data_IF_922508662008
#
_entry.id   IF_922508662008
#
_cell.length_a   1.000
_cell.length_b   1.000
_cell.length_c   1.000
_cell.angle_alpha   90.00
_cell.angle_beta   90.00
_cell.angle_gamma   90.00
#
_symmetry.space_group_name_H-M   'P 1'
#
loop_
_entity.id
_entity.type
_entity.pdbx_description
1 polymer ?
#
# COMPACT_ATOMS: atom_id res chain seq x y z
N UNK A 1 5.26 -46.02 -28.40
CA UNK A 1 3.67 -44.77 -27.53
C UNK A 1 4.96 -44.20 -26.40
N UNK A 2 5.63 -43.29 -26.79
CA UNK A 2 6.60 -43.01 -25.74
C UNK A 2 5.79 -41.84 -24.39
N UNK A 3 5.43 -42.13 -23.45
CA UNK A 3 4.95 -41.99 -22.28
C UNK A 3 5.50 -40.94 -21.87
N UNK A 4 4.82 -39.41 -22.39
CA UNK A 4 5.58 -38.13 -21.43
C UNK A 4 5.18 -38.42 -19.72
N UNK A 5 6.17 -37.93 -18.94
CA UNK A 5 6.04 -37.53 -17.71
C UNK A 5 5.29 -36.70 -17.08
N UNK A 6 4.01 -37.11 -16.34
CA UNK A 6 3.48 -36.32 -15.90
C UNK A 6 4.10 -35.02 -14.64
N UNK A 7 4.99 -33.72 -15.01
CA UNK A 7 5.80 -33.37 -14.00
C UNK A 7 4.07 -32.66 -13.17
N UNK A 8 4.33 -33.60 -11.91
CA UNK A 8 3.25 -33.07 -10.88
C UNK A 8 3.97 -31.51 -10.31
N UNK A 9 2.73 -30.54 -10.70
CA UNK A 9 3.18 -29.43 -10.09
C UNK A 9 3.25 -29.09 -8.50
N UNK A 10 4.56 -29.03 -7.65
CA UNK A 10 4.34 -29.17 -6.34
C UNK A 10 3.54 -28.02 -5.59
N UNK A 11 2.63 -27.99 -5.38
CA UNK A 11 2.09 -26.66 -4.84
C UNK A 11 2.68 -26.47 -3.63
N UNK A 12 3.52 -25.71 -3.07
CA UNK A 12 4.07 -25.16 -2.10
C UNK A 12 2.75 -24.82 -1.03
N UNK A 13 2.85 -24.88 0.46
CA UNK A 13 2.37 -24.03 0.99
C UNK A 13 2.21 -23.22 1.50
N UNK A 14 1.42 -22.83 1.22
CA UNK A 14 1.14 -21.01 1.61
C UNK A 14 1.50 -20.84 2.70
N UNK A 15 2.76 -19.48 2.61
CA UNK A 15 3.51 -18.93 4.02
C UNK A 15 2.08 -18.51 5.14
N UNK A 16 2.13 -18.72 6.18
CA UNK A 16 1.67 -18.11 7.41
C UNK A 16 1.88 -17.06 7.04
N UNK A 17 1.19 -15.38 7.97
CA UNK A 17 1.39 -14.02 7.72
C UNK A 17 2.62 -13.84 9.00
N UNK A 18 3.07 -13.07 8.81
CA UNK A 18 4.04 -12.65 10.08
C UNK A 18 3.28 -11.58 10.99
N UNK A 19 3.45 -12.32 12.52
CA UNK A 19 2.79 -11.64 13.47
C UNK A 19 3.81 -10.36 13.97
N UNK A 20 2.76 -9.12 13.91
CA UNK A 20 3.28 -7.88 14.27
C UNK A 20 3.14 -7.52 15.84
N UNK A 21 2.74 -8.47 16.61
CA UNK A 21 2.04 -8.28 17.77
C UNK A 21 1.98 -6.98 18.66
N UNK A 22 2.49 -6.33 18.99
CA UNK A 22 1.34 -4.90 19.27
C UNK A 22 2.55 -3.59 18.22
N UNK A 23 3.37 -4.25 17.33
CA UNK A 23 3.50 -3.19 16.57
C UNK A 23 2.02 -3.14 15.57
N UNK A 24 1.18 -3.67 15.61
CA UNK A 24 0.47 -3.37 14.69
C UNK A 24 -0.69 -2.22 14.76
N UNK A 25 -0.39 -0.99 16.02
CA UNK A 25 -1.13 -0.18 15.86
C UNK A 25 -0.13 0.70 15.48
N UNK A 26 0.75 0.90 15.32
CA UNK A 26 1.37 1.77 14.62
C UNK A 26 2.09 2.03 13.06
N UNK A 27 2.34 2.97 12.85
CA UNK A 27 2.28 3.20 11.55
C UNK A 27 3.62 3.33 11.20
N UNK A 28 4.22 4.33 12.23
CA UNK A 28 6.00 4.43 12.71
C UNK A 28 6.44 4.32 13.45
N UNK A 29 7.47 3.59 13.76
CA UNK A 29 7.79 3.09 14.78
C UNK A 29 9.81 3.30 14.64
N UNK A 30 10.88 3.93 15.17
CA UNK A 30 11.82 4.54 15.32
C UNK A 30 12.75 4.25 16.33
N UNK A 31 13.97 3.86 16.23
CA UNK A 31 15.10 3.49 17.69
C UNK A 31 15.64 5.18 17.83
N UNK A 32 15.99 5.91 17.35
CA UNK A 32 16.89 6.86 17.94
C UNK A 32 16.08 8.48 17.98
N UNK A 33 15.48 8.87 16.49
CA UNK A 33 14.79 9.87 15.91
C UNK A 33 13.97 9.66 15.21
N UNK A 34 12.88 10.29 15.29
CA UNK A 34 11.68 10.68 14.13
C UNK A 34 12.20 12.15 13.89
N UNK A 35 12.43 12.71 12.24
CA UNK A 35 12.46 13.54 11.99
C UNK A 35 11.77 13.99 10.41
N UNK A 36 10.25 14.78 10.42
CA UNK A 36 9.81 15.20 9.50
C UNK A 36 9.72 16.89 9.12
N UNK A 37 10.06 16.54 7.86
CA UNK A 37 9.69 17.91 6.99
C UNK A 37 8.33 18.41 6.37
N UNK A 38 7.94 19.54 6.40
CA UNK A 38 6.58 19.74 5.21
C UNK A 38 5.66 19.27 6.68
N UNK A 39 4.55 18.71 5.58
CA UNK A 39 2.88 18.09 5.89
C UNK A 39 2.50 16.68 5.61
N UNK A 40 3.43 16.04 6.62
CA UNK A 40 2.93 14.64 6.44
C UNK A 40 1.51 13.62 7.05
N UNK A 41 1.12 13.22 6.76
CA UNK A 41 -0.13 12.38 7.23
C UNK A 41 -0.09 11.34 7.09
N UNK A 42 -0.05 11.11 8.73
CA UNK A 42 0.08 9.32 9.14
C UNK A 42 -1.75 8.86 9.49
N UNK A 43 -1.68 8.37 9.43
CA UNK A 43 -3.45 7.65 9.19
C UNK A 43 -3.49 6.16 8.77
N UNK A 44 -4.87 5.45 9.13
CA UNK A 44 -5.21 4.27 9.04
C UNK A 44 -6.09 3.58 10.23
N UNK A 45 -6.67 2.98 10.35
CA UNK A 45 -7.87 2.26 11.42
C UNK A 45 -7.61 0.91 11.87
N UNK A 46 -5.89 0.38 10.99
CA UNK A 46 -5.33 -0.67 12.33
C UNK A 46 -4.04 -0.22 13.07
N UNK A 47 -3.81 1.13 12.97
CA UNK A 47 -2.83 1.68 13.32
C UNK A 47 -2.34 3.04 13.32
N UNK A 48 -2.43 4.22 13.69
CA UNK A 48 -2.15 5.47 13.16
C UNK A 48 -0.79 5.61 13.95
N UNK A 49 -0.53 5.09 14.85
CA UNK A 49 0.80 5.34 16.02
C UNK A 49 1.79 5.57 15.56
N UNK A 50 2.62 6.76 16.47
CA UNK A 50 4.34 6.83 16.19
C UNK A 50 4.86 6.64 17.27
N UNK A 51 5.66 5.97 17.05
CA UNK A 51 6.12 5.32 18.44
C UNK A 51 8.32 5.61 18.43
N UNK A 52 8.64 5.68 19.50
CA UNK A 52 10.27 6.49 19.00
C UNK A 52 10.59 5.64 20.50
N UNK A 53 11.63 4.74 20.42
CA UNK A 53 12.00 3.98 21.54
C UNK A 53 13.61 3.60 21.21
N UNK A 54 14.74 3.40 22.12
CA UNK A 54 15.04 4.22 23.22
C UNK A 54 15.28 6.06 23.05
N UNK A 55 15.00 6.23 22.14
CA UNK A 55 14.87 7.63 21.38
C UNK A 55 13.74 8.41 22.26
N UNK A 56 13.85 10.05 22.14
CA UNK A 56 13.49 11.25 22.96
C UNK A 56 13.12 12.26 22.36
N UNK A 57 13.19 12.44 21.43
CA UNK A 57 13.10 13.64 19.96
C UNK A 57 12.31 13.39 18.77
N UNK A 58 11.12 13.72 18.38
CA UNK A 58 10.46 14.01 17.23
C UNK A 58 10.68 15.32 16.92
N UNK A 59 11.26 15.68 15.56
CA UNK A 59 11.74 16.67 14.79
C UNK A 59 10.85 17.02 14.13
N UNK A 60 9.76 18.27 13.41
CA UNK A 60 9.04 18.58 12.91
C UNK A 60 7.65 18.54 13.03
N UNK A 61 7.33 17.68 14.43
CA UNK A 61 6.60 16.90 14.59
C UNK A 61 4.89 17.83 14.37
N UNK A 62 5.08 19.46 14.83
CA UNK A 62 3.98 20.42 14.79
C UNK A 62 3.21 20.12 12.88
N UNK A 63 4.36 19.95 12.51
CA UNK A 63 3.36 20.18 11.08
C UNK A 63 3.17 18.76 10.14
N UNK A 64 2.56 17.54 11.64
CA UNK A 64 2.47 16.09 11.34
C UNK A 64 0.96 16.00 11.37
N UNK A 65 0.43 15.53 10.86
CA UNK A 65 -1.18 15.29 10.95
C UNK A 65 -1.02 13.41 11.69
N UNK A 66 -1.42 13.23 12.57
CA UNK A 66 -0.90 11.73 13.42
C UNK A 66 -2.85 11.60 13.57
N UNK A 67 -3.18 10.70 12.77
CA UNK A 67 -4.47 10.37 13.35
C UNK A 67 -4.85 9.41 14.86
N UNK A 68 -3.35 8.93 15.08
CA UNK A 68 -3.12 8.39 16.37
C UNK A 68 -2.30 8.34 17.61
N UNK A 69 -2.16 7.91 18.26
CA UNK A 69 -0.95 8.07 19.53
C UNK A 69 0.51 8.78 19.45
N UNK A 70 0.67 9.42 19.99
CA UNK A 70 2.62 9.34 20.14
C UNK A 70 3.02 8.98 21.42
N UNK A 71 3.98 7.91 21.26
CA UNK A 71 5.15 7.47 22.23
C UNK A 71 6.26 7.37 22.02
N UNK A 72 6.76 8.28 23.48
CA UNK A 72 7.88 8.40 22.98
C UNK A 72 8.76 8.05 24.55
N UNK A 73 9.67 7.21 24.39
CA UNK A 73 10.32 6.50 25.76
C UNK A 73 9.65 5.79 26.55
N UNK A 74 8.56 5.33 25.93
CA UNK A 74 7.04 4.74 26.95
C UNK A 74 7.28 3.43 26.99
N UNK A 75 6.46 2.97 27.63
CA UNK A 75 6.21 1.21 27.81
C UNK A 75 5.81 0.52 26.23
N UNK A 76 5.04 1.36 26.23
CA UNK A 76 4.26 1.19 24.68
C UNK A 76 5.43 0.87 23.77
N UNK A 77 5.80 2.03 23.41
CA UNK A 77 6.74 2.19 22.75
C UNK A 77 7.91 1.04 22.89
N UNK A 78 8.27 0.93 24.13
CA UNK A 78 9.58 -0.46 24.26
C UNK A 78 8.86 -1.34 23.88
N UNK A 79 7.72 -1.97 24.22
CA UNK A 79 7.17 -3.56 23.51
C UNK A 79 6.82 -3.29 22.66
N UNK A 80 6.71 -2.45 21.71
CA UNK A 80 6.43 -2.28 20.26
C UNK A 80 8.22 -2.18 19.64
N UNK A 81 8.82 -2.14 20.17
CA UNK A 81 10.45 -2.29 19.58
C UNK A 81 10.88 -4.02 19.98
N UNK A 82 10.43 -4.45 21.04
CA UNK A 82 10.60 -5.79 21.07
C UNK A 82 9.71 -6.60 19.89
N UNK A 83 8.62 -6.29 19.92
CA UNK A 83 7.73 -7.08 18.96
C UNK A 83 8.15 -7.17 17.45
N UNK A 84 8.99 -5.49 17.63
CA UNK A 84 9.36 -5.63 15.76
C UNK A 84 10.70 -6.43 15.68
N UNK A 85 11.69 -6.45 16.81
CA UNK A 85 12.36 -7.72 16.80
C UNK A 85 12.01 -8.96 16.55
N UNK A 86 11.20 -9.28 16.61
CA UNK A 86 10.73 -10.45 16.97
C UNK A 86 9.91 -11.02 15.40
N UNK A 87 9.22 -10.05 14.89
CA UNK A 87 8.40 -10.05 13.71
C UNK A 87 9.65 -9.74 12.52
N UNK A 88 10.91 -9.05 12.80
CA UNK A 88 11.98 -9.32 11.81
C UNK A 88 12.92 -10.49 11.57
N UNK A 89 12.74 -11.14 13.08
CA UNK A 89 13.56 -12.51 12.90
C UNK A 89 12.31 -13.95 12.23
N UNK A 90 11.08 -13.66 12.98
CA UNK A 90 10.60 -14.74 12.03
C UNK A 90 10.44 -14.27 10.28
N UNK A 91 10.66 -12.89 10.04
CA UNK A 91 10.27 -13.02 8.31
C UNK A 91 11.62 -13.10 7.85
N UNK A 92 12.69 -12.60 8.66
CA UNK A 92 13.97 -12.98 8.41
C UNK A 92 14.89 -14.63 8.66
N UNK A 93 13.44 -15.71 9.21
CA UNK A 93 13.77 -16.93 9.50
C UNK A 93 12.86 -17.74 8.57
N UNK A 94 12.03 -17.34 7.87
CA UNK A 94 11.11 -17.72 6.82
C UNK A 94 11.64 -19.03 5.45
N UNK A 95 11.45 -19.89 5.54
CA UNK A 95 11.76 -21.22 3.99
C UNK A 95 10.44 -21.49 3.67
N UNK A 96 10.69 -22.29 2.60
CA UNK A 96 11.68 -22.09 1.18
C UNK A 96 11.89 -20.63 0.77
N UNK A 97 13.25 -20.09 0.59
CA UNK A 97 13.45 -18.55 0.13
C UNK A 97 13.62 -18.74 -1.58
N UNK A 98 13.43 -18.35 -2.20
CA UNK A 98 13.72 -18.11 -3.54
C UNK A 98 14.39 -16.98 -4.10
N UNK A 99 15.76 -17.24 -4.59
CA UNK A 99 17.19 -16.67 -5.23
C UNK A 99 16.86 -15.33 -6.00
N UNK A 100 16.35 -14.21 -5.88
CA UNK A 100 15.83 -13.25 -7.17
C UNK A 100 17.43 -11.84 -7.24
N UNK A 101 17.16 -11.39 -8.62
CA UNK A 101 17.88 -10.54 -8.54
C UNK A 101 17.60 -8.92 -7.62
N UNK A 102 18.73 -7.97 -7.83
CA UNK A 102 18.57 -7.11 -6.95
C UNK A 102 16.97 -6.20 -7.41
N UNK A 103 17.30 -5.70 -8.68
CA UNK A 103 16.54 -4.74 -9.71
C UNK A 103 14.76 -6.08 -9.72
N UNK A 104 13.89 -5.24 -8.71
CA UNK A 104 12.48 -5.62 -8.71
C UNK A 104 11.52 -5.08 -9.63
N UNK A 105 11.93 -3.87 -10.00
CA UNK A 105 11.62 -3.01 -11.18
C UNK A 105 11.03 -4.90 -12.58
N UNK A 106 9.77 -4.01 -12.93
CA UNK A 106 9.63 -4.76 -14.29
C UNK A 106 9.31 -6.31 -14.18
N UNK A 107 9.32 -6.59 -12.83
CA UNK A 107 8.81 -7.68 -12.16
C UNK A 107 7.49 -8.34 -11.72
N UNK A 108 6.98 -8.89 -11.95
CA UNK A 108 5.38 -10.16 -11.30
C UNK A 108 5.95 -10.63 -10.63
N UNK A 109 5.74 -10.79 -9.35
CA UNK A 109 5.80 -11.73 -8.06
C UNK A 109 4.68 -12.19 -7.38
N UNK A 110 4.61 -13.50 -7.31
CA UNK A 110 3.71 -14.24 -6.74
C UNK A 110 4.15 -14.62 -5.26
N UNK A 111 3.08 -14.83 -4.53
CA UNK A 111 3.01 -14.81 -2.95
C UNK A 111 4.36 -16.21 -2.78
N UNK A 112 5.78 -15.49 -1.87
CA UNK A 112 6.92 -16.10 -1.63
C UNK A 112 8.20 -15.93 -0.52
N UNK A 113 8.94 -16.15 -0.25
CA UNK A 113 9.52 -15.86 0.19
C UNK A 113 10.76 -15.71 -0.72
N UNK A 114 11.14 -14.07 -0.35
CA UNK A 114 12.66 -13.80 -1.99
C UNK A 114 13.49 -13.05 -0.95
N UNK A 115 15.23 -13.46 -1.59
CA UNK A 115 16.33 -12.84 -1.22
C UNK A 115 16.78 -12.65 -2.09
N UNK A 116 17.48 -11.72 -1.82
CA UNK A 116 18.51 -10.57 -3.01
C UNK A 116 19.47 -11.32 -3.09
N UNK A 117 20.16 -11.76 -4.64
CA UNK A 117 21.41 -12.20 -5.14
C UNK A 117 22.60 -11.54 -4.73
N UNK A 118 22.48 -9.90 -4.80
CA UNK A 118 23.57 -8.76 -4.18
C UNK A 118 23.48 -8.70 -2.78
N UNK A 119 22.30 -9.06 -2.22
CA UNK A 119 21.86 -8.70 -0.93
C UNK A 119 21.74 -7.13 -0.41
N UNK A 120 21.05 -6.15 -1.96
CA UNK A 120 20.01 -5.58 -1.68
C UNK A 120 18.96 -5.64 -2.40
N UNK A 121 18.00 -4.94 -2.48
CA UNK A 121 16.75 -4.57 -3.05
C UNK A 121 17.04 -3.17 -4.06
N UNK A 122 16.12 -2.96 -5.03
CA UNK A 122 15.76 -1.80 -5.78
C UNK A 122 14.33 -1.50 -6.72
N UNK A 123 13.90 -1.10 -6.13
CA UNK A 123 13.28 -1.04 -7.47
C UNK A 123 12.52 0.48 -8.36
N UNK A 124 13.08 0.06 -9.54
CA UNK A 124 12.55 0.82 -10.64
C UNK A 124 11.52 0.77 -11.40
N UNK A 125 10.54 1.97 -11.87
CA UNK A 125 9.32 1.73 -12.45
C UNK A 125 8.47 0.65 -11.19
N UNK A 126 8.05 -0.39 -11.87
CA UNK A 126 6.55 -1.10 -11.26
C UNK A 126 7.23 -2.27 -10.60
N UNK A 127 7.29 -2.73 -9.65
CA UNK A 127 6.91 -4.18 -9.08
C UNK A 127 5.52 -4.23 -8.82
N UNK A 128 5.05 -5.55 -9.68
CA UNK A 128 4.15 -5.84 -9.18
C UNK A 128 4.03 -7.00 -8.39
N UNK A 129 2.91 -7.20 -7.51
CA UNK A 129 2.81 -8.44 -6.67
C UNK A 129 1.33 -8.75 -6.96
N UNK A 130 1.16 -10.11 -7.38
CA UNK A 130 -0.07 -11.19 -7.80
C UNK A 130 -0.34 -11.91 -7.23
N UNK A 131 -1.63 -11.84 -6.32
CA UNK A 131 -1.55 -12.94 -5.25
C UNK A 131 -1.98 -14.40 -6.47
N UNK A 132 -2.70 -13.73 -7.41
CA UNK A 132 -3.30 -15.41 -8.24
C UNK A 132 -4.35 -15.48 -7.41
N UNK A 133 -4.84 -14.77 -7.13
CA UNK A 133 -6.62 -14.60 -6.65
C UNK A 133 -6.62 -15.47 -5.00
N UNK A 134 -5.49 -15.58 -4.59
CA UNK A 134 -5.23 -16.11 -2.88
C UNK A 134 -4.77 -14.81 -1.83
N UNK A 135 -6.31 -14.44 -1.83
CA UNK A 135 -5.93 -13.27 -0.61
C UNK A 135 -5.05 -13.57 0.63
N UNK A 136 -4.56 -14.77 1.05
CA UNK A 136 -3.84 -15.53 1.93
C UNK A 136 -2.65 -15.18 1.72
N UNK A 137 -2.20 -14.86 0.08
CA UNK A 137 -0.71 -15.15 -0.47
C UNK A 137 0.24 -13.53 0.52
N UNK A 138 1.42 -14.51 0.89
CA UNK A 138 2.29 -13.79 1.79
C UNK A 138 3.34 -13.66 0.62
N UNK A 139 4.00 -12.19 1.12
CA UNK A 139 5.11 -11.87 -0.30
C UNK A 139 5.88 -11.31 1.30
N UNK A 140 7.13 -12.44 1.12
CA UNK A 140 8.41 -11.35 2.20
C UNK A 140 9.69 -11.56 1.23
N UNK A 141 10.13 -10.30 1.48
CA UNK A 141 11.81 -9.51 0.80
C UNK A 141 12.80 -9.53 2.08
N UNK A 142 13.75 -10.61 1.50
CA UNK A 142 14.72 -10.21 2.47
C UNK A 142 15.90 -9.75 1.68
N UNK A 143 16.54 -8.45 2.11
CA UNK A 143 17.98 -7.84 1.56
C UNK A 143 18.95 -7.77 2.84
N UNK A 144 19.90 -7.97 2.58
CA UNK A 144 21.06 -8.71 3.74
C UNK A 144 21.55 -6.98 3.82
N UNK A 145 20.91 -5.81 2.95
CA UNK A 145 21.19 -4.77 3.37
C UNK A 145 20.68 -3.78 3.32
N UNK A 146 20.34 -2.82 1.74
CA UNK A 146 19.82 -1.94 1.22
C UNK A 146 18.58 -2.18 0.92
N UNK A 147 17.41 -1.54 0.90
CA UNK A 147 15.48 -1.34 -0.36
C UNK A 147 15.90 0.17 -0.33
N UNK A 148 16.22 -0.19 -2.36
CA UNK A 148 16.06 1.38 -2.70
C UNK A 148 14.86 1.39 -3.59
N UNK A 149 13.75 2.76 -3.59
CA UNK A 149 13.01 2.65 -4.80
C UNK A 149 13.49 3.75 -5.45
N UNK A 150 13.41 3.94 -6.54
CA UNK A 150 13.53 5.13 -7.27
C UNK A 150 12.08 6.16 -7.58
N UNK A 151 12.41 7.18 -8.13
CA UNK A 151 11.32 8.44 -7.81
C UNK A 151 10.60 7.96 -9.08
N UNK A 152 9.29 8.56 -8.64
CA UNK A 152 7.86 7.73 -9.38
C UNK A 152 8.04 5.87 -9.13
N UNK A 153 8.86 5.25 -8.68
CA UNK A 153 8.31 3.92 -8.33
C UNK A 153 7.44 3.25 -7.82
N UNK A 154 6.44 2.56 -7.96
CA UNK A 154 5.80 1.71 -7.89
C UNK A 154 5.47 0.20 -7.48
N UNK A 155 4.89 -0.04 -5.98
CA UNK A 155 4.62 -1.21 -5.62
C UNK A 155 2.89 -1.46 -6.35
N UNK A 156 2.86 -2.49 -7.04
CA UNK A 156 1.02 -2.59 -7.70
C UNK A 156 0.66 -4.04 -6.92
N UNK A 157 -0.10 -3.84 -6.31
CA UNK A 157 -1.09 -5.11 -5.52
C UNK A 157 -1.70 -5.53 -7.13
N UNK A 158 -2.08 -6.55 -7.51
CA UNK A 158 -3.12 -7.15 -8.27
C UNK A 158 -3.63 -8.94 -7.62
N UNK A 159 -4.99 -9.48 -8.57
CA UNK A 159 -5.90 -10.40 -8.06
C UNK A 159 -5.40 -10.86 -6.10
N UNK A 160 -5.92 -9.92 -5.90
CA UNK A 160 -6.45 -9.92 -4.25
C UNK A 160 -4.94 -9.65 -3.46
N UNK A 161 -3.47 -9.37 -3.83
CA UNK A 161 -2.50 -9.41 -3.63
C UNK A 161 -3.16 -8.04 -2.61
N UNK A 162 -2.12 -8.31 -0.95
CA UNK A 162 -2.61 -7.10 -0.12
C UNK A 162 -1.31 -7.10 0.52
N UNK A 163 -1.24 -5.54 1.26
CA UNK A 163 -0.42 -4.75 1.65
C UNK A 163 0.09 -5.22 3.47
N UNK A 164 -0.83 -5.76 3.80
CA UNK A 164 -1.11 -6.28 5.03
C UNK A 164 -0.54 -7.89 4.90
N UNK A 165 -0.14 -8.13 3.95
CA UNK A 165 0.16 -9.83 3.75
C UNK A 165 2.17 -9.54 2.86
N UNK A 166 2.96 -8.39 2.87
CA UNK A 166 3.83 -8.03 2.16
C UNK A 166 4.67 -7.60 3.46
N UNK A 167 6.01 -8.07 3.56
CA UNK A 167 6.83 -7.72 4.35
C UNK A 167 8.24 -7.51 4.11
N UNK A 168 9.01 -6.74 4.58
CA UNK A 168 10.27 -6.27 4.23
C UNK A 168 11.36 -6.33 5.08
N UNK A 169 12.20 -7.35 4.84
CA UNK A 169 13.40 -7.51 6.04
C UNK A 169 14.24 -6.73 5.33
N UNK A 170 14.69 -5.73 6.30
CA UNK A 170 16.08 -4.62 5.44
C UNK A 170 17.34 -4.81 6.58
N UNK A 171 18.23 -5.37 6.39
CA UNK A 171 19.31 -5.31 7.66
C UNK A 171 20.07 -4.69 7.34
N UNK A 172 20.62 -3.45 6.63
CA UNK A 172 20.75 -1.87 6.98
C UNK A 172 19.55 -0.94 6.69
N UNK A 173 19.69 -0.38 5.89
CA UNK A 173 18.22 0.80 5.51
C UNK A 173 17.82 0.94 4.71
N UNK A 174 16.20 1.22 4.57
CA UNK A 174 15.26 1.15 3.58
C UNK A 174 15.75 3.48 3.56
N UNK A 175 15.00 2.85 1.74
CA UNK A 175 15.48 4.68 0.85
C UNK A 175 14.38 5.02 0.17
N UNK A 176 12.75 5.30 0.42
CA UNK A 176 11.86 5.45 -0.65
C UNK A 176 11.92 6.85 -1.25
N UNK A 177 12.02 6.73 -2.90
CA UNK A 177 12.52 7.63 -3.72
C UNK A 177 11.10 8.58 -3.46
N UNK A 178 11.31 10.10 -4.09
CA UNK A 178 10.45 10.89 -4.45
C UNK A 178 9.00 10.34 -5.18
N UNK A 179 8.28 11.00 -4.65
CA UNK A 179 6.83 10.42 -4.92
C UNK A 179 6.81 8.66 -5.52
N UNK A 180 7.39 7.64 -4.93
CA UNK A 180 7.19 6.61 -4.75
C UNK A 180 5.93 6.09 -4.04
N UNK A 181 5.30 5.13 -4.86
CA UNK A 181 4.05 4.31 -4.18
C UNK A 181 4.35 2.80 -3.64
N UNK A 182 4.76 2.79 -2.32
CA UNK A 182 5.40 2.01 -1.07
C UNK A 182 4.01 1.02 -0.40
N UNK A 183 4.18 -0.18 -0.76
CA UNK A 183 3.04 -1.15 -0.47
C UNK A 183 3.57 -2.32 0.99
N UNK A 184 3.15 -2.39 2.21
CA UNK A 184 3.92 -3.42 3.09
C UNK A 184 4.62 -2.78 4.33
N UNK A 185 4.73 -3.88 5.01
CA UNK A 185 5.52 -3.44 6.31
C UNK A 185 7.24 -3.22 6.25
N UNK A 186 7.82 -2.30 6.27
CA UNK A 186 9.56 -2.72 6.39
C UNK A 186 9.84 -2.17 8.11
N UNK A 187 11.14 -3.40 8.25
CA UNK A 187 11.61 -3.98 9.20
C UNK A 187 12.67 -3.50 8.75
N UNK A 188 13.40 -2.21 9.04
CA UNK A 188 14.95 -2.03 9.11
C UNK A 188 15.58 -2.24 10.03
N UNK A 189 16.76 -2.62 10.02
CA UNK A 189 17.42 -3.03 11.26
C UNK A 189 18.27 -1.23 11.72
N UNK A 190 18.51 -0.68 10.82
CA UNK A 190 19.05 0.67 10.79
C UNK A 190 18.05 1.92 10.47
N UNK A 191 17.88 2.30 9.82
CA UNK A 191 17.16 3.61 9.34
C UNK A 191 16.21 3.65 7.89
N UNK A 192 15.20 4.46 8.35
CA UNK A 192 14.07 4.55 7.03
C UNK A 192 14.08 6.09 6.93
N UNK A 193 14.26 6.22 5.38
CA UNK A 193 14.02 7.72 4.79
C UNK A 193 12.86 7.42 3.98
N UNK A 194 11.70 8.07 3.63
CA UNK A 194 10.83 8.80 3.16
C UNK A 194 11.02 9.87 2.67
N UNK A 195 11.82 10.17 1.42
CA UNK A 195 11.57 11.21 0.53
C UNK A 195 10.60 11.80 0.20
N UNK A 196 10.84 12.97 -0.48
CA UNK A 196 9.03 14.24 -0.37
C UNK A 196 8.45 13.57 -0.89
N UNK A 197 7.26 13.71 -0.87
CA UNK A 197 5.96 13.04 -1.60
C UNK A 197 5.79 11.35 -1.31
N UNK A 198 6.59 11.07 -1.28
CA UNK A 198 6.57 9.49 -1.03
C UNK A 198 5.22 8.72 -0.17
N UNK A 199 4.50 7.64 -0.56
CA UNK A 199 3.33 7.40 -0.47
C UNK A 199 3.69 5.98 0.02
N UNK A 200 2.93 5.23 1.44
CA UNK A 200 3.30 4.40 2.14
C UNK A 200 1.98 3.72 2.65
N UNK A 201 1.14 2.12 1.57
CA UNK A 201 0.41 1.38 2.52
C UNK A 201 1.01 0.25 3.67
N UNK A 202 1.02 0.57 4.50
CA UNK A 202 1.53 -0.41 5.47
C UNK A 202 2.07 0.61 6.54
N UNK A 203 3.77 0.25 7.29
CA UNK A 203 4.23 0.24 8.02
C UNK A 203 5.74 0.68 7.92
N UNK A 204 6.11 1.65 8.19
CA UNK A 204 7.84 2.50 8.86
C UNK A 204 8.57 1.79 9.77
N UNK A 205 9.20 0.40 10.15
CA UNK A 205 9.46 0.28 11.71
C UNK A 205 10.99 0.05 11.48
N UNK A 206 11.42 1.25 11.92
CA UNK A 206 12.83 1.30 12.12
C UNK A 206 13.46 0.98 13.47
N UNK A 207 14.42 -0.40 14.00
CA UNK A 207 14.61 -1.15 14.94
C UNK A 207 15.69 -0.34 15.64
N UNK A 208 17.10 0.07 15.25
CA UNK A 208 17.87 1.06 15.79
C UNK A 208 17.78 2.40 15.40
N UNK A 209 17.61 2.62 13.98
CA UNK A 209 18.15 3.75 13.52
C UNK A 209 16.96 4.68 13.63
N UNK A 210 16.54 5.79 12.53
CA UNK A 210 15.66 7.00 12.56
C UNK A 210 14.79 6.67 11.68
N UNK A 211 13.96 7.42 11.60
CA UNK A 211 12.72 7.82 10.72
C UNK A 211 12.84 8.98 10.27
N UNK A 212 13.24 9.40 8.63
CA UNK A 212 13.35 10.78 8.58
C UNK A 212 11.81 10.39 7.44
N UNK A 213 11.32 11.17 7.26
CA UNK A 213 9.55 12.00 6.60
C UNK A 213 9.95 13.53 5.86
N UNK A 214 9.38 13.02 4.79
CA UNK A 214 8.89 14.85 4.22
C UNK A 214 8.00 14.54 2.85
N UNK A 215 7.02 15.33 3.13
CA UNK A 215 5.58 15.75 3.18
C UNK A 215 5.05 14.08 2.58
N UNK A 216 5.23 13.36 3.37
CA UNK A 216 4.69 11.90 2.80
C UNK A 216 3.40 11.52 3.59
N UNK A 217 2.54 10.77 2.77
CA UNK A 217 1.41 9.82 2.95
C UNK A 217 1.58 8.52 3.84
N UNK A 218 1.14 8.33 4.99
CA UNK A 218 1.73 6.94 5.33
C UNK A 218 -0.18 6.29 5.95
N UNK A 219 -0.52 5.11 5.47
CA UNK A 219 -1.77 4.60 5.78
C UNK A 219 -1.33 3.41 6.12
N UNK A 220 -1.94 3.04 7.21
CA UNK A 220 -1.98 1.56 8.03
C UNK A 220 -3.05 1.14 8.42
N UNK A 221 -4.36 0.86 7.27
CA UNK A 221 -5.11 0.10 7.15
C UNK A 221 -5.47 -0.98 8.16
N UNK A 222 -6.83 -1.82 8.33
CA UNK A 222 -7.26 -2.82 8.29
C UNK A 222 -6.67 -3.78 7.16
N UNK A 223 -6.89 -4.67 7.57
CA UNK A 223 -6.34 -5.53 6.38
C UNK A 223 -7.61 -6.20 5.57
N UNK A 224 -8.12 -5.58 4.82
CA UNK A 224 -9.62 -6.07 4.49
C UNK A 224 -9.70 -7.42 4.43
N UNK A 225 -10.48 -8.44 4.71
CA UNK A 225 -10.91 -9.73 3.86
C UNK A 225 -11.71 -8.91 2.81
N UNK A 226 -11.41 -9.03 1.74
CA UNK A 226 -12.29 -8.32 0.66
C UNK A 226 -13.23 -9.54 0.13
N UNK A 227 -14.23 -9.26 0.04
CA UNK A 227 -15.81 -9.52 0.36
C UNK A 227 -15.48 -10.73 -0.69
N UNK A 228 -15.65 -12.35 0.05
CA UNK A 228 -15.65 -13.68 -1.30
C UNK A 228 -16.84 -13.14 -1.71
N UNK A 229 -17.09 -12.55 -3.01
CA UNK A 229 -18.51 -12.58 -3.42
C UNK A 229 -19.35 -13.89 -3.23
N UNK A 230 -20.06 -13.94 -2.32
CA UNK A 230 -20.82 -14.88 -1.54
C UNK A 230 -21.42 -15.26 -2.81
N UNK A 231 -20.86 -17.32 -2.93
CA UNK A 231 -21.66 -17.64 -4.15
C UNK A 231 -23.58 -17.77 -3.77
N UNK A 232 -24.23 -17.28 -4.18
CA UNK A 232 -25.34 -17.03 -3.65
C UNK A 232 -25.65 -18.89 -4.34
N UNK A 233 -25.57 -19.85 -3.80
CA UNK A 233 -26.46 -21.12 -4.05
C UNK A 233 -28.13 -20.56 -4.47
N UNK A 234 -28.41 -20.90 -5.34
CA UNK A 234 -29.67 -20.59 -5.80
C UNK A 234 -30.48 -21.72 -4.79
N UNK A 235 -31.50 -20.55 -4.62
CA UNK A 235 -32.18 -21.61 -3.37
C UNK A 235 -32.82 -23.00 -3.75
N UNK A 236 -32.39 -24.30 -3.11
CA UNK A 236 -32.72 -25.71 -3.34
C UNK A 236 -34.24 -25.20 -3.76
N UNK A 237 -34.02 -25.80 -5.07
CA UNK A 237 -35.55 -26.20 -6.06
C UNK A 237 -36.31 -27.18 -4.58
N UNK A 238 -37.58 -26.69 -4.31
CA UNK A 238 -38.10 -27.27 -3.14
C UNK A 238 -38.59 -28.28 -4.35
N UNK A 239 -38.91 -29.66 -4.03
CA UNK A 239 -39.90 -30.83 -4.76
C UNK A 239 -41.04 -30.10 -4.71
N UNK A 240 -42.03 -30.26 -5.78
CA UNK A 240 -43.25 -29.75 -5.71
C UNK A 240 -43.37 -30.54 -4.88
N UNK A 241 -44.73 -30.16 -3.72
CA UNK A 241 -45.89 -30.27 -3.12
C UNK A 241 -46.69 -30.64 -3.90
N UNK A 242 -47.89 -32.18 -4.16
CA UNK A 242 -48.64 -32.35 -4.61
C UNK A 242 -50.01 -31.12 -4.99
N UNK A 243 -49.88 -30.65 -5.88
CA UNK A 243 -51.10 -29.68 -6.37
C UNK A 243 -52.12 -30.39 -5.81
N UNK A 244 -53.37 -29.52 -4.61
CA UNK A 244 -54.90 -29.93 -4.50
C UNK A 244 -55.68 -29.50 -5.56
N UNK A 245 -56.49 -30.53 -6.18
CA UNK A 245 -57.33 -30.20 -7.41
C UNK A 245 -58.29 -28.84 -7.28
N UNK A 246 -58.28 -28.00 -7.45
CA UNK A 246 -59.24 -26.71 -7.23
C UNK A 246 -60.46 -26.67 -7.56
N UNK A 247 -61.94 -26.50 -6.51
CA UNK A 247 -63.45 -26.40 -6.71
C UNK A 247 -63.78 -25.46 -7.63
N UNK A 248 -64.71 -25.35 -8.43
CA UNK A 248 -64.97 -24.04 -9.78
C UNK A 248 -65.71 -23.03 -8.36
N UNK A 249 -64.94 -21.86 -9.33
CA UNK A 249 -65.21 -20.60 -8.48
C UNK A 249 -66.56 -19.71 -9.55
N UNK A 250 -67.43 -19.40 -9.51
CA UNK A 250 -68.25 -18.66 -10.33
C UNK A 250 -67.91 -17.49 -10.47
N UNK A 251 -67.62 -16.75 -11.83
CA UNK A 251 -67.53 -15.67 -12.14
C UNK A 251 -68.48 -14.22 -12.35
N UNK A 252 -68.24 -13.22 -11.01
CA UNK A 252 -69.14 -12.07 -11.36
C UNK A 252 -68.54 -11.24 -12.45
N UNK A 253 -69.64 -10.51 -13.43
CA UNK A 253 -69.95 -9.72 -14.30
C UNK A 253 -68.68 -8.27 -14.48
N UNK A 254 -67.70 -8.65 -15.76
CA UNK A 254 -67.16 -7.30 -15.90
C UNK A 254 -67.57 -5.94 -15.87
N UNK A 255 -67.28 -5.13 -15.26
CA UNK A 255 -67.16 -3.71 -15.60
C UNK A 255 -65.96 -2.64 -15.92
N UNK A 256 -66.15 -2.38 -17.57
CA UNK A 256 -65.71 -2.03 -17.83
C UNK A 256 -64.56 0.04 -17.45
N UNK A 257 -63.50 0.30 -16.96
CA UNK A 257 -62.90 1.61 -16.64
C UNK A 257 -62.83 2.39 -18.33
N UNK A 258 -62.90 3.56 -18.71
CA UNK A 258 -63.01 4.49 -19.03
C UNK A 258 -61.63 5.04 -19.77
N UNK A 259 -61.31 5.46 -20.77
CA UNK A 259 -60.23 5.97 -21.81
C UNK A 259 -59.21 6.77 -20.69
N UNK A 260 -58.08 7.16 -20.49
CA UNK A 260 -56.60 7.83 -20.30
C UNK A 260 -56.15 8.38 -21.34
N UNK A 261 -56.68 9.66 -20.77
CA UNK A 261 -55.93 10.97 -21.85
C UNK A 261 -54.51 10.88 -21.77
N UNK A 262 -53.91 11.15 -22.96
CA UNK A 262 -52.17 11.05 -22.81
C UNK A 262 -52.01 12.78 -22.94
N UNK A 263 -51.07 13.35 -22.21
CA UNK A 263 -50.53 14.55 -22.65
C UNK A 263 -49.51 14.63 -23.43
N UNK A 264 -49.53 15.82 -23.94
CA UNK A 264 -47.99 15.73 -24.90
C UNK A 264 -46.46 16.58 -24.53
N UNK A 265 -45.25 15.83 -24.97
CA UNK A 265 -44.30 16.54 -24.45
C UNK A 265 -43.99 17.85 -24.37
N UNK A 266 -43.83 18.68 -23.83
CA UNK A 266 -42.83 20.12 -23.54
C UNK A 266 -41.19 20.25 -24.05
N UNK A 267 -41.39 21.41 -25.31
CA UNK A 267 -40.44 21.79 -25.59
C UNK A 267 -39.08 21.99 -24.63
N UNK A 268 -37.48 21.44 -25.70
CA UNK A 268 -36.64 21.77 -24.71
C UNK A 268 -35.88 22.76 -25.17
N UNK A 269 -35.65 23.91 -24.00
CA UNK A 269 -34.84 24.78 -24.48
C UNK A 269 -33.32 24.55 -24.29
N UNK A 270 -32.19 24.87 -25.78
CA UNK A 270 -31.39 24.86 -25.60
C UNK A 270 -30.68 26.00 -25.37
N UNK A 271 -29.87 26.53 -24.22
CA UNK A 271 -28.46 27.55 -24.26
C UNK A 271 -27.51 27.31 -24.74
N UNK A 272 -26.83 28.61 -25.97
CA UNK A 272 -25.96 27.93 -26.48
C UNK A 272 -25.01 29.42 -25.48
N UNK A 273 -23.71 29.36 -25.25
CA UNK A 273 -22.97 29.93 -24.21
C UNK A 273 -21.94 30.69 -25.07
N UNK A 274 -21.59 31.93 -25.56
CA UNK A 274 -20.64 32.16 -26.60
C UNK A 274 -19.82 32.92 -26.09
N UNK A 275 -18.59 32.34 -26.21
CA UNK A 275 -17.39 33.38 -25.75
C UNK A 275 -16.67 33.19 -24.21
N UNK A 276 -15.81 32.57 -23.98
CA UNK A 276 -14.87 32.35 -22.92
C UNK A 276 -13.72 32.13 -23.43
N UNK A 277 -12.88 33.05 -23.26
CA UNK A 277 -11.16 33.03 -23.55
C UNK A 277 -10.36 32.26 -22.29
N UNK A 278 -10.12 31.38 -22.90
CA UNK A 278 -8.96 30.61 -21.74
C UNK A 278 -7.88 31.56 -20.74
N UNK A 279 -7.52 31.62 -19.90
CA UNK A 279 -6.28 32.14 -19.16
C UNK A 279 -4.65 31.28 -20.01
N UNK A 280 -4.15 32.31 -19.75
CA UNK A 280 -2.71 31.95 -20.49
C UNK A 280 -1.99 31.22 -19.48
N UNK A 281 -1.59 30.11 -19.00
CA UNK A 281 -0.80 29.51 -18.21
C UNK A 281 0.41 28.88 -18.74
N UNK A 282 1.18 29.45 -19.56
CA UNK A 282 2.32 28.97 -19.96
C UNK A 282 3.19 29.97 -19.74
N UNK A 283 3.50 29.38 -18.52
CA UNK A 283 5.25 30.43 -17.68
C UNK A 283 6.47 29.38 -18.85
N UNK A 284 7.12 30.46 -19.99
CA UNK A 284 8.05 29.86 -20.63
C UNK A 284 9.63 29.07 -19.92
N UNK A 285 10.10 28.08 -20.03
CA UNK A 285 10.65 27.31 -19.79
C UNK A 285 12.28 27.81 -19.46
N UNK A 286 12.94 28.89 -19.85
CA UNK A 286 14.24 29.67 -19.87
C UNK A 286 14.27 30.45 -18.65
N UNK A 287 13.30 30.83 -18.53
CA UNK A 287 12.88 30.75 -16.41
C UNK A 287 13.59 30.26 -15.62
N UNK A 288 14.06 29.00 -15.75
CA UNK A 288 14.22 27.87 -14.90
C UNK A 288 16.02 27.75 -15.05
N UNK A 289 16.29 28.08 -16.26
CA UNK A 289 17.68 28.24 -16.54
C UNK A 289 18.66 29.42 -15.93
N UNK A 290 17.88 30.27 -15.26
CA UNK A 290 18.61 31.45 -14.54
C UNK A 290 18.93 31.46 -12.95
N UNK A 291 18.30 30.52 -12.43
CA UNK A 291 18.05 30.19 -11.33
C UNK A 291 19.30 29.38 -10.69
N UNK A 292 19.75 28.27 -12.34
CA UNK A 292 20.73 27.26 -11.89
C UNK A 292 22.52 27.92 -12.15
N UNK A 293 21.98 29.15 -13.06
CA UNK A 293 23.80 29.84 -13.28
C UNK A 293 23.86 30.10 -12.08
N UNK A 294 23.06 30.89 -10.85
CA UNK A 294 23.98 31.46 -10.03
C UNK A 294 24.01 31.11 -8.70
N UNK A 295 23.72 29.85 -8.48
CA UNK A 295 24.03 28.49 -7.08
C UNK A 295 25.93 27.70 -7.82
N UNK A 296 26.15 28.16 -9.36
CA UNK A 296 27.55 27.73 -9.67
C UNK A 296 28.51 28.30 -9.62
N UNK A 297 28.44 29.65 -9.48
CA UNK A 297 28.81 30.47 -9.39
C UNK A 297 29.58 30.69 -7.79
N UNK A 298 28.15 30.65 -7.10
CA UNK A 298 28.40 30.62 -5.30
C UNK A 298 29.94 29.33 -4.58
N UNK A 299 29.24 28.40 -5.51
CA UNK A 299 29.93 26.91 -5.54
C UNK A 299 31.31 26.76 -5.52
N UNK A 300 32.07 27.50 -6.72
CA UNK A 300 33.37 27.98 -6.79
C UNK A 300 34.33 28.52 -6.47
N UNK A 301 33.53 29.54 -5.56
CA UNK A 301 34.63 30.99 -4.50
C UNK A 301 34.92 30.16 -3.11
N UNK A 302 34.04 28.87 -2.80
CA UNK A 302 33.94 28.60 -1.53
C UNK A 302 35.32 27.33 -1.41
N UNK A 303 35.98 26.79 -2.47
CA UNK A 303 36.96 25.81 -2.73
C UNK A 303 38.21 26.41 -3.05
N UNK A 304 38.63 27.78 -3.28
CA UNK A 304 39.70 28.25 -2.93
C UNK A 304 40.19 28.38 -1.45
N UNK A 305 39.52 28.25 -0.49
CA UNK A 305 40.14 28.72 0.64
C UNK A 305 40.25 28.03 1.54
N UNK A 306 40.44 26.94 1.35
CA UNK A 306 41.02 25.75 2.59
C UNK A 306 42.34 25.08 2.00
#
# INVERSE_FOLDING_TARGET
MTTLPVIGTTVQPSQPTVNLGTTTSFAVLAGTTITNTGETVIQGDAGSNVGLFPGTSITGQTSMTIGGAVHIADSVASIAKTDLQTAYNDAAGRTPVTRIPSELGGKTLTPGVYDSADGTFQITGTLTLDAQGNPDGVFIFKSASTLITAVDSNVALINSARYCRTFWTVGSSATLGVNSHFVGHIFAVTSIAANTGASVQGQLLAMNGAVTLDNNTITNGVCDETDTPVVVTPPDAETPTPTETPTPVVTPPTTEPSPVTVEAPSEAVTETVTGGRMPDTATPWYTLLLIGAVLVVAGAVSWKKR
#
